data_IF_577755924256
#
_entry.id   IF_577755924256
#
_cell.length_a   1.000
_cell.length_b   1.000
_cell.length_c   1.000
_cell.angle_alpha   90.00
_cell.angle_beta   90.00
_cell.angle_gamma   90.00
#
_symmetry.space_group_name_H-M   'P 1'
#
loop_
_entity.id
_entity.type
_entity.pdbx_description
1 polymer ?
#
# COMPACT_ATOMS: atom_id res chain seq x y z
N UNK A 1 28.74 -5.70 -13.15
CA UNK A 1 27.70 -6.40 -12.34
C UNK A 1 26.95 -6.76 -13.63
N UNK A 2 26.31 -7.78 -13.50
CA UNK A 2 25.81 -8.74 -14.50
C UNK A 2 24.23 -8.33 -14.74
N UNK A 3 23.89 -8.49 -15.99
CA UNK A 3 22.30 -7.90 -16.41
C UNK A 3 21.53 -9.19 -15.82
N UNK A 4 22.00 -10.12 -15.49
CA UNK A 4 20.57 -11.28 -14.43
C UNK A 4 21.14 -10.45 -12.81
N UNK A 5 21.95 -10.01 -12.70
CA UNK A 5 21.84 -9.46 -10.51
C UNK A 5 20.59 -7.72 -11.22
N UNK A 6 20.68 -7.19 -11.80
CA UNK A 6 20.02 -5.86 -11.89
C UNK A 6 18.57 -6.70 -12.31
N UNK A 7 18.17 -7.41 -13.08
CA UNK A 7 16.94 -7.70 -13.15
C UNK A 7 16.04 -8.71 -11.81
N UNK A 8 16.91 -9.26 -11.09
CA UNK A 8 16.65 -9.83 -10.06
C UNK A 8 16.10 -9.05 -8.72
N UNK A 9 17.32 -7.88 -8.78
CA UNK A 9 17.12 -6.43 -8.14
C UNK A 9 16.15 -5.72 -8.43
N UNK A 10 15.48 -5.41 -9.24
CA UNK A 10 14.55 -4.88 -9.94
C UNK A 10 13.37 -5.24 -9.56
N UNK A 11 13.07 -6.86 -9.63
CA UNK A 11 11.72 -7.50 -9.20
C UNK A 11 11.48 -7.69 -7.52
N UNK A 12 12.71 -7.28 -6.92
CA UNK A 12 12.71 -7.77 -4.84
C UNK A 12 11.79 -6.22 -5.00
N UNK A 13 12.88 -5.08 -5.68
CA UNK A 13 12.18 -4.06 -5.13
C UNK A 13 10.74 -3.63 -6.08
N UNK A 14 10.41 -4.05 -7.11
CA UNK A 14 8.68 -4.33 -7.50
C UNK A 14 7.80 -4.83 -6.38
N UNK A 15 8.62 -5.82 -5.62
CA UNK A 15 7.64 -7.32 -4.94
C UNK A 15 7.50 -5.74 -3.32
N UNK A 16 8.57 -5.38 -3.13
CA UNK A 16 8.81 -4.00 -1.80
C UNK A 16 8.08 -3.17 -1.72
N UNK A 17 7.88 -2.33 -2.99
CA UNK A 17 6.90 -1.21 -3.28
C UNK A 17 5.69 -1.88 -3.45
N UNK A 18 5.27 -2.78 -3.50
CA UNK A 18 3.97 -3.35 -3.70
C UNK A 18 3.95 -3.50 -2.54
N UNK A 19 4.10 -4.01 -1.38
CA UNK A 19 4.04 -4.55 -0.16
C UNK A 19 3.94 -2.83 0.80
N UNK A 20 4.76 -1.96 0.31
CA UNK A 20 4.71 -0.88 1.24
C UNK A 20 3.43 -0.34 1.22
N UNK A 21 2.35 -0.13 0.95
CA UNK A 21 1.09 0.52 1.04
C UNK A 21 0.56 0.14 2.35
N UNK A 22 0.37 -1.38 2.16
CA UNK A 22 0.11 -2.01 2.91
C UNK A 22 0.88 -1.83 4.47
N UNK A 23 1.74 -1.94 4.61
CA UNK A 23 2.61 -1.82 5.76
C UNK A 23 2.53 -0.34 6.59
N UNK A 24 2.18 0.62 5.58
CA UNK A 24 2.00 2.45 6.00
C UNK A 24 0.23 2.35 6.14
N UNK A 25 -0.38 1.32 5.78
CA UNK A 25 -1.86 1.91 5.72
C UNK A 25 -2.08 1.03 7.63
N UNK A 26 -1.48 0.06 7.62
CA UNK A 26 -1.32 -1.06 9.09
C UNK A 26 -0.95 0.30 10.06
N UNK A 27 0.31 0.76 9.75
CA UNK A 27 0.72 1.55 10.61
C UNK A 27 -0.29 3.09 10.92
N UNK A 28 -0.78 3.79 10.24
CA UNK A 28 -1.76 4.58 9.94
C UNK A 28 -2.85 4.24 10.59
N UNK A 29 -3.32 3.41 10.54
CA UNK A 29 -4.70 2.98 11.10
C UNK A 29 -4.67 2.11 12.36
N UNK A 30 -3.47 2.20 12.54
CA UNK A 30 -3.26 1.23 14.12
C UNK A 30 -3.80 -0.27 13.98
N UNK A 31 -3.40 -0.58 12.98
CA UNK A 31 -3.82 -2.29 13.03
C UNK A 31 -2.88 -3.11 12.66
N UNK A 32 -2.94 -4.42 13.30
CA UNK A 32 -1.66 -5.36 12.62
C UNK A 32 -1.61 -5.71 11.71
N UNK A 33 0.08 -5.52 11.13
CA UNK A 33 1.00 -5.76 9.85
C UNK A 33 0.63 -6.76 9.70
N UNK A 34 0.29 -8.09 10.49
CA UNK A 34 -0.11 -9.44 9.77
C UNK A 34 -1.38 -9.15 9.09
N UNK A 35 -2.17 -8.68 9.45
CA UNK A 35 -3.85 -8.70 9.05
C UNK A 35 -3.77 -7.71 7.88
N UNK A 36 -2.74 -6.38 7.47
CA UNK A 36 -3.03 -5.85 6.60
C UNK A 36 -1.93 -6.33 5.41
N UNK A 37 -0.95 -7.63 5.61
CA UNK A 37 -0.40 -8.37 4.59
C UNK A 37 -1.74 -9.00 4.20
N UNK A 38 -2.25 -9.82 4.95
CA UNK A 38 -3.29 -11.01 4.73
C UNK A 38 -4.30 -9.94 3.71
N UNK A 39 -4.36 -8.70 4.13
CA UNK A 39 -5.63 -8.10 3.25
C UNK A 39 -5.15 -7.88 1.92
N UNK A 40 -3.88 -7.39 1.57
CA UNK A 40 -3.08 -7.31 0.10
C UNK A 40 -3.29 -8.68 -0.68
N UNK A 41 -3.20 -9.59 0.03
CA UNK A 41 -3.03 -10.90 -0.75
C UNK A 41 -4.29 -11.26 -1.26
N UNK A 42 -5.16 -10.78 -0.06
CA UNK A 42 -7.01 -11.05 -0.71
C UNK A 42 -6.85 -10.14 -1.70
N UNK A 43 -6.35 -9.01 -1.91
CA UNK A 43 -6.60 -7.97 -2.84
C UNK A 43 -6.16 -8.49 -4.02
N UNK A 44 -5.09 -9.32 -4.22
CA UNK A 44 -4.25 -9.61 -5.19
C UNK A 44 -4.38 -11.08 -5.78
N UNK A 45 -5.20 -11.47 -5.06
CA UNK A 45 -5.50 -13.00 -5.76
C UNK A 45 -6.50 -13.18 -6.81
N UNK A 46 -6.24 -14.08 -7.94
CA UNK A 46 -6.50 -13.44 -9.00
C UNK A 46 -7.97 -14.67 -8.79
N UNK A 47 -9.32 -14.13 -9.44
CA UNK A 47 -10.67 -14.29 -9.35
C UNK A 47 -11.26 -15.21 -9.45
N UNK A 48 -10.81 -16.54 -9.74
CA UNK A 48 -10.82 -17.53 -9.35
C UNK A 48 -11.47 -18.16 -8.03
N UNK A 49 -12.41 -18.23 -7.98
CA UNK A 49 -13.32 -18.14 -6.32
C UNK A 49 -13.17 -16.75 -5.40
N UNK A 50 -13.17 -16.02 -5.77
CA UNK A 50 -13.48 -14.54 -4.93
C UNK A 50 -13.97 -15.15 -3.16
N UNK A 51 -12.89 -15.16 -2.65
CA UNK A 51 -13.07 -15.54 -1.13
C UNK A 51 -13.92 -14.63 -0.48
N UNK A 52 -14.84 -15.38 0.21
CA UNK A 52 -15.92 -13.86 1.09
C UNK A 52 -14.93 -13.14 1.92
N UNK A 53 -15.44 -12.16 1.37
CA UNK A 53 -14.58 -11.20 2.24
C UNK A 53 -14.67 -11.20 4.00
N UNK A 54 -13.47 -11.58 4.28
CA UNK A 54 -13.49 -11.93 6.03
C UNK A 54 -13.94 -10.22 6.25
N UNK A 55 -15.02 -11.04 7.51
CA UNK A 55 -15.38 -9.63 8.50
C UNK A 55 -14.70 -9.38 9.35
N UNK A 56 -13.30 -9.79 9.76
CA UNK A 56 -12.04 -9.11 9.87
C UNK A 56 -11.55 -7.45 8.89
N UNK A 57 -12.02 -7.31 7.91
CA UNK A 57 -11.65 -6.57 7.43
C UNK A 57 -12.76 -5.26 7.24
N UNK A 58 -14.06 -6.06 7.82
CA UNK A 58 -14.99 -4.82 7.55
C UNK A 58 -15.82 -3.87 8.75
N UNK A 59 -14.70 -4.07 9.90
CA UNK A 59 -14.83 -3.27 11.41
C UNK A 59 -14.12 -2.44 11.96
N UNK A 60 -13.88 -1.43 12.22
CA UNK A 60 -13.28 -0.58 12.92
C UNK A 60 -12.34 0.43 11.79
N UNK A 61 -11.28 0.10 12.35
CA UNK A 61 -9.68 0.45 12.01
C UNK A 61 -9.61 -0.65 10.89
N UNK A 62 -9.76 -1.52 10.95
CA UNK A 62 -9.39 -2.37 10.11
C UNK A 62 -10.26 -1.89 8.42
N UNK A 63 -11.27 -1.91 8.26
CA UNK A 63 -12.27 -1.14 7.47
C UNK A 63 -11.22 -0.01 6.60
N UNK A 64 -11.14 1.07 6.96
CA UNK A 64 -10.29 1.90 6.82
C UNK A 64 -8.94 1.76 6.25
N UNK A 65 -8.02 0.42 7.28
CA UNK A 65 -6.88 -0.15 6.66
C UNK A 65 -7.10 -0.83 5.17
N UNK A 66 -8.24 -1.53 4.72
CA UNK A 66 -8.58 -2.37 3.94
C UNK A 66 -8.92 -0.97 2.73
N UNK A 67 -9.99 -0.11 2.83
CA UNK A 67 -9.95 0.98 1.54
C UNK A 67 -8.65 1.48 1.51
N UNK A 68 -8.00 2.04 2.21
CA UNK A 68 -6.26 2.27 1.96
C UNK A 68 -5.38 1.18 1.21
N UNK A 69 -5.73 0.47 1.21
CA UNK A 69 -5.46 -0.88 0.51
C UNK A 69 -5.39 -1.20 -0.62
N UNK A 70 -6.81 -1.14 -0.44
CA UNK A 70 -7.54 -1.20 -1.94
C UNK A 70 -7.54 -0.24 -2.83
N UNK A 71 -7.36 1.22 -2.34
CA UNK A 71 -6.89 2.12 -3.31
C UNK A 71 -5.37 1.82 -3.77
N UNK A 72 -4.77 1.41 -3.21
CA UNK A 72 -3.01 1.56 -3.72
C UNK A 72 -3.09 0.35 -4.35
N UNK A 73 -4.04 -1.11 -4.31
CA UNK A 73 -3.97 -2.18 -5.24
C UNK A 73 -4.48 -1.67 -6.70
N UNK A 74 -6.10 -1.04 -6.17
CA UNK A 74 -6.74 -1.03 -8.02
C UNK A 74 -6.25 0.54 -8.56
N UNK A 75 -5.58 1.71 -8.02
CA UNK A 75 -5.36 2.72 -8.54
C UNK A 75 -3.46 3.72 -7.85
N UNK A 76 -2.82 2.24 -8.11
CA UNK A 76 -1.59 2.89 -7.66
C UNK A 76 -1.30 4.16 -7.92
N UNK A 77 -1.67 4.53 -9.25
CA UNK A 77 -1.26 5.97 -9.39
C UNK A 77 -1.13 6.91 -8.84
N UNK A 78 -2.98 6.63 -8.16
CA UNK A 78 -3.38 7.66 -7.45
C UNK A 78 -3.19 7.72 -6.00
N UNK A 79 -2.40 6.62 -5.55
CA UNK A 79 -2.05 6.46 -3.94
C UNK A 79 -0.60 7.20 -3.81
N UNK A 80 0.20 6.85 -4.93
CA UNK A 80 1.85 7.59 -5.26
C UNK A 80 1.30 8.62 -5.30
N UNK A 81 0.52 9.25 -6.17
CA UNK A 81 0.13 11.15 -6.22
C UNK A 81 -0.07 11.62 -5.11
N UNK A 82 -1.26 10.96 -4.42
CA UNK A 82 -1.27 11.37 -3.15
C UNK A 82 -0.46 11.39 -2.27
N UNK A 83 0.10 10.60 -1.74
CA UNK A 83 1.38 10.52 -0.82
C UNK A 83 2.70 11.69 -1.57
N UNK A 84 2.66 11.41 -2.75
CA UNK A 84 4.01 13.01 -3.21
C UNK A 84 3.48 14.21 -2.42
N UNK A 85 2.23 14.67 -2.66
CA UNK A 85 0.89 15.91 -3.21
C UNK A 85 1.19 15.93 -1.15
N UNK A 86 0.52 14.77 -0.36
CA UNK A 86 1.34 15.07 1.26
C UNK A 86 2.48 15.33 1.57
N UNK A 87 2.78 15.05 0.95
CA UNK A 87 4.89 15.46 1.68
C UNK A 87 5.06 16.73 0.45
N UNK A 88 4.67 17.39 -0.64
CA UNK A 88 5.27 18.46 -1.15
C UNK A 88 4.53 19.57 -0.71
N UNK A 89 3.18 19.68 -0.10
CA UNK A 89 2.57 20.32 0.68
C UNK A 89 3.02 21.25 1.81
N UNK A 90 3.51 20.64 2.60
CA UNK A 90 4.36 20.89 3.78
C UNK A 90 5.93 21.38 3.43
N UNK A 91 6.40 21.23 2.53
CA UNK A 91 7.48 21.77 2.30
C UNK A 91 7.52 23.28 0.66
N UNK A 92 6.51 23.19 0.34
CA UNK A 92 6.17 24.11 -0.52
C UNK A 92 5.27 25.24 0.52
N UNK A 93 4.97 24.55 1.43
CA UNK A 93 4.20 25.97 2.74
C UNK A 93 5.84 26.48 3.42
N UNK A 94 6.62 25.34 3.30
CA UNK A 94 8.06 25.72 4.55
C UNK A 94 9.20 26.37 3.44
N UNK A 95 9.10 26.85 1.93
CA UNK A 95 9.08 27.46 1.54
C UNK A 95 9.07 29.05 1.15
N UNK A 96 7.67 29.06 1.27
CA UNK A 96 6.63 30.26 1.14
C UNK A 96 6.88 31.27 2.17
N UNK A 97 7.26 30.44 3.29
CA UNK A 97 7.53 30.96 4.75
C UNK A 97 8.67 31.03 5.13
N UNK A 98 9.21 30.36 4.41
CA UNK A 98 10.91 30.58 5.11
C UNK A 98 11.79 31.43 4.34
#
# INVERSE_FOLDING_TARGET
MSLATLHNDARRLAIHLKLAPARMAAKLCGVDPALALHMQEWLTAPPQGAPVMPQAFTTGAAAACFALIRISVVKPAVFWGALLAFLSLPVLLALRWG
#
